data_IF_152931279725
#
_entry.id   IF_152931279725
#
_cell.length_a   1.000
_cell.length_b   1.000
_cell.length_c   1.000
_cell.angle_alpha   90.00
_cell.angle_beta   90.00
_cell.angle_gamma   90.00
#
_symmetry.space_group_name_H-M   'P 1'
#
loop_
_entity.id
_entity.type
_entity.pdbx_description
1 polymer ?
#
# COMPACT_ATOMS: atom_id res chain seq x y z
N UNK A 1 -9.31 3.81 -4.89
CA UNK A 1 -7.95 2.85 -5.27
C UNK A 1 -6.95 3.71 -5.08
N UNK A 2 -5.99 3.54 -4.18
CA UNK A 2 -4.68 3.34 -4.45
C UNK A 2 -3.81 2.22 -5.44
N UNK A 3 -2.88 2.35 -6.00
CA UNK A 3 -2.21 1.42 -6.96
C UNK A 3 -1.17 1.51 -6.56
N UNK A 4 -0.24 0.47 -6.18
CA UNK A 4 1.79 0.24 -6.06
C UNK A 4 2.33 -0.89 -7.54
N UNK A 5 2.87 -0.17 -7.73
CA UNK A 5 3.70 -0.92 -8.76
C UNK A 5 5.12 -1.34 -8.24
N UNK A 6 4.48 -3.29 -7.62
CA UNK A 6 5.79 -3.61 -7.30
C UNK A 6 6.46 -4.48 -8.15
N UNK A 7 6.48 -4.49 -8.97
CA UNK A 7 7.50 -4.99 -10.16
C UNK A 7 6.91 -5.00 -11.67
N UNK A 8 7.26 -5.57 -13.18
CA UNK A 8 6.86 -5.43 -14.04
C UNK A 8 5.47 -6.55 -14.20
N UNK A 9 5.24 -7.56 -13.60
CA UNK A 9 4.22 -8.27 -13.55
C UNK A 9 3.25 -8.57 -12.42
N UNK A 10 3.41 -7.80 -11.47
CA UNK A 10 3.11 -7.29 -9.93
C UNK A 10 2.38 -6.15 -9.65
N UNK A 11 1.43 -5.87 -8.87
CA UNK A 11 0.63 -4.55 -8.47
C UNK A 11 -0.09 -5.39 -6.95
N UNK A 12 0.14 -4.21 -5.90
CA UNK A 12 -0.83 -4.02 -5.05
C UNK A 12 -1.95 -2.78 -4.74
N UNK A 13 -3.01 -3.39 -5.04
CA UNK A 13 -4.14 -2.44 -4.69
C UNK A 13 -4.82 -2.24 -3.07
N UNK A 14 -5.05 -1.06 -3.59
CA UNK A 14 -5.46 -1.11 -1.82
C UNK A 14 -6.78 -0.27 -2.18
N UNK A 15 -8.23 -0.96 -2.00
CA UNK A 15 -9.28 -0.52 -2.26
C UNK A 15 -10.39 -0.28 -0.83
N UNK A 16 -11.69 1.11 -1.14
CA UNK A 16 -11.90 1.13 0.04
C UNK A 16 -12.50 0.13 0.76
N UNK A 17 -12.57 -0.09 1.87
CA UNK A 17 -13.51 -1.24 2.66
C UNK A 17 -15.14 -1.09 2.35
N UNK A 18 -15.65 0.06 2.19
CA UNK A 18 -17.26 0.09 1.91
C UNK A 18 -17.62 -0.17 0.19
N UNK A 19 -16.78 -0.34 -0.28
CA UNK A 19 -16.83 -1.20 -1.66
C UNK A 19 -15.93 -2.35 -2.25
N UNK A 20 -15.36 -2.67 -1.20
CA UNK A 20 -14.34 -4.12 -1.54
C UNK A 20 -15.16 -5.00 -2.19
N UNK A 21 -16.35 -5.42 -1.74
CA UNK A 21 -17.09 -6.43 -2.43
C UNK A 21 -16.99 -5.96 -3.94
N UNK A 22 -18.10 -5.03 -4.42
CA UNK A 22 -18.06 -4.67 -5.65
C UNK A 22 -16.98 -4.25 -6.52
N UNK A 23 -15.93 -3.74 -5.66
CA UNK A 23 -14.49 -3.41 -6.25
C UNK A 23 -13.70 -4.89 -6.92
N UNK A 24 -13.76 -5.73 -5.95
CA UNK A 24 -13.32 -7.00 -5.97
C UNK A 24 -14.33 -8.10 -7.39
N UNK A 25 -15.20 -8.15 -7.51
CA UNK A 25 -16.28 -8.52 -8.39
C UNK A 25 -16.16 -7.56 -9.85
N UNK A 26 -15.92 -6.70 -9.56
CA UNK A 26 -15.55 -5.62 -11.17
C UNK A 26 -14.27 -5.93 -12.16
N UNK A 27 -12.94 -6.11 -10.73
CA UNK A 27 -11.89 -6.66 -11.27
C UNK A 27 -11.90 -8.19 -11.61
N UNK A 28 -12.61 -9.19 -11.03
CA UNK A 28 -12.66 -10.01 -11.51
C UNK A 28 -13.00 -10.40 -12.81
N UNK A 29 -14.61 -9.82 -12.93
CA UNK A 29 -15.19 -9.53 -14.30
C UNK A 29 -13.87 -9.23 -15.66
N UNK A 30 -13.63 -8.41 -14.99
CA UNK A 30 -11.93 -7.77 -15.94
C UNK A 30 -11.36 -8.61 -16.11
N UNK A 31 -10.70 -9.24 -15.63
CA UNK A 31 -9.45 -10.47 -15.54
C UNK A 31 -10.12 -11.71 -16.21
N UNK A 32 -11.69 -11.93 -16.13
CA UNK A 32 -12.08 -13.33 -17.03
C UNK A 32 -12.62 -12.45 -18.22
N UNK A 33 -12.62 -11.49 -18.60
CA UNK A 33 -12.92 -10.97 -19.79
C UNK A 33 -11.35 -11.09 -20.82
N UNK A 34 -10.39 -10.52 -20.41
CA UNK A 34 -8.76 -10.70 -20.87
C UNK A 34 -8.38 -12.63 -20.49
N UNK A 35 -9.20 -13.54 -20.45
CA UNK A 35 -9.42 -14.79 -20.76
C UNK A 35 -8.38 -15.32 -19.32
N UNK A 36 -8.89 -14.44 -17.98
CA UNK A 36 -7.84 -15.08 -16.79
C UNK A 36 -6.39 -15.35 -17.02
N UNK A 37 -5.43 -14.29 -17.56
CA UNK A 37 -4.02 -14.39 -17.53
C UNK A 37 -3.39 -13.48 -16.70
N UNK A 38 -3.95 -12.93 -15.48
CA UNK A 38 -3.22 -12.70 -14.68
C UNK A 38 -3.91 -13.22 -13.09
N UNK A 39 -3.57 -13.25 -11.91
CA UNK A 39 -3.81 -13.59 -10.64
C UNK A 39 -4.23 -12.87 -9.72
N UNK A 40 -5.49 -12.31 -9.22
CA UNK A 40 -6.23 -12.11 -8.37
C UNK A 40 -6.05 -12.04 -7.00
N UNK A 41 -4.98 -11.79 -6.13
CA UNK A 41 -4.90 -12.72 -4.55
C UNK A 41 -5.85 -11.28 -3.48
N UNK A 42 -6.84 -11.61 -2.83
CA UNK A 42 -7.25 -10.89 -1.80
C UNK A 42 -6.82 -11.30 -0.45
N UNK A 43 -5.70 -10.43 0.27
CA UNK A 43 -4.86 -10.53 1.48
C UNK A 43 -6.05 -9.97 2.74
N UNK A 44 -6.37 -11.36 2.85
CA UNK A 44 -7.25 -11.16 4.27
C UNK A 44 -6.02 -10.99 5.35
N UNK A 45 -5.03 -11.47 5.48
CA UNK A 45 -4.01 -11.58 5.83
C UNK A 45 -3.26 -10.56 6.35
N UNK A 46 -2.91 -9.39 6.11
CA UNK A 46 -2.36 -7.51 6.36
C UNK A 46 -3.58 -7.28 6.99
N UNK A 47 -2.99 -6.08 8.06
CA UNK A 47 -3.29 -5.19 8.39
C UNK A 47 -2.69 -3.36 8.08
N UNK A 48 -3.23 -2.69 8.03
CA UNK A 48 -2.62 -1.33 7.27
C UNK A 48 -2.96 -0.32 8.27
N UNK A 49 -1.91 0.44 8.70
CA UNK A 49 -1.78 1.46 9.64
C UNK A 49 -1.62 2.74 8.77
N UNK A 50 -2.94 4.02 9.08
CA UNK A 50 -2.48 5.21 8.68
C UNK A 50 -1.31 5.93 9.94
N UNK A 51 -0.40 5.96 10.02
CA UNK A 51 0.24 7.14 11.03
C UNK A 51 0.82 8.61 10.00
N UNK A 52 0.01 9.32 10.82
CA UNK A 52 -0.32 10.71 9.97
C UNK A 52 0.15 12.03 10.99
N UNK A 53 0.28 13.21 10.43
CA UNK A 53 0.37 14.25 11.23
C UNK A 53 2.23 14.14 11.48
N UNK A 54 2.58 15.66 12.10
CA UNK A 54 4.19 16.08 12.30
C UNK A 54 4.90 15.35 12.87
N UNK A 55 4.22 14.51 14.15
CA UNK A 55 5.14 13.55 14.90
C UNK A 55 5.03 11.99 13.96
N UNK A 56 4.82 11.68 13.08
CA UNK A 56 4.85 10.15 11.97
C UNK A 56 5.82 9.75 12.23
N UNK A 57 6.84 10.68 11.48
CA UNK A 57 8.07 10.44 10.93
C UNK A 57 9.17 9.65 12.54
N UNK A 58 8.87 10.56 13.63
CA UNK A 58 9.76 10.16 14.88
C UNK A 58 8.70 9.00 15.35
N UNK A 59 7.58 8.85 15.68
CA UNK A 59 7.04 7.60 15.89
C UNK A 59 7.27 6.45 15.33
N UNK A 60 7.80 6.46 13.99
CA UNK A 60 8.24 5.63 13.18
C UNK A 60 9.48 5.10 13.29
N UNK A 61 9.75 6.06 13.69
CA UNK A 61 11.55 5.85 14.12
C UNK A 61 12.01 5.22 15.46
N UNK A 62 11.16 4.93 16.33
CA UNK A 62 11.07 4.00 17.15
C UNK A 62 11.07 2.72 17.39
N UNK A 63 10.04 2.08 15.69
CA UNK A 63 9.50 0.52 15.67
C UNK A 63 10.29 0.21 14.54
N UNK A 64 11.53 1.04 13.03
CA UNK A 64 11.63 0.84 12.66
C UNK A 64 13.27 0.47 12.37
N UNK A 65 14.35 -0.16 12.02
CA UNK A 65 15.49 0.47 11.90
C UNK A 65 16.05 1.57 11.02
N UNK A 66 17.06 2.22 12.04
CA UNK A 66 17.86 3.43 11.09
C UNK A 66 17.75 3.55 9.47
N UNK A 67 18.33 2.27 8.91
CA UNK A 67 17.88 2.29 7.46
C UNK A 67 17.06 1.93 6.89
N UNK A 68 16.08 1.16 7.30
CA UNK A 68 14.80 1.61 6.74
C UNK A 68 14.04 3.33 7.23
N UNK A 69 14.22 4.03 8.39
CA UNK A 69 13.72 5.11 8.79
C UNK A 69 14.45 5.84 7.83
N UNK A 70 15.76 5.91 6.92
CA UNK A 70 16.47 6.62 6.21
C UNK A 70 15.86 6.17 4.73
N UNK A 71 15.59 5.03 3.93
CA UNK A 71 14.40 4.76 3.12
C UNK A 71 13.36 5.55 2.92
N UNK A 72 12.51 5.60 4.01
CA UNK A 72 11.20 6.14 4.53
C UNK A 72 11.40 7.57 4.02
N UNK A 73 11.80 7.91 4.60
CA UNK A 73 12.50 9.59 4.58
C UNK A 73 12.84 9.62 3.39
N UNK A 74 13.43 9.36 2.14
CA UNK A 74 13.82 9.48 0.31
C UNK A 74 12.41 9.35 0.11
N UNK A 75 11.33 8.50 0.76
CA UNK A 75 10.16 8.69 0.28
C UNK A 75 9.09 9.59 -0.72
N UNK A 76 9.34 9.86 -1.97
CA UNK A 76 7.95 10.75 -2.67
C UNK A 76 6.58 10.52 -2.36
N UNK A 77 5.68 11.16 -2.21
CA UNK A 77 4.43 10.82 -2.51
C UNK A 77 3.93 9.56 -3.40
N UNK A 78 3.03 8.73 -3.21
CA UNK A 78 3.09 7.47 -3.61
C UNK A 78 4.26 6.73 -3.74
N UNK A 79 5.29 6.71 -3.35
CA UNK A 79 6.51 6.01 -3.48
C UNK A 79 6.47 4.77 -2.11
N UNK A 80 6.89 3.64 -2.13
CA UNK A 80 7.00 3.03 -1.25
C UNK A 80 8.10 2.20 -0.89
N UNK A 81 8.30 1.52 0.55
CA UNK A 81 9.94 0.85 0.68
C UNK A 81 9.37 -0.68 1.66
N UNK A 82 10.13 -1.70 0.45
CA UNK A 82 9.88 -2.88 0.55
C UNK A 82 9.78 -3.37 2.42
N UNK A 83 9.75 -4.41 2.39
CA UNK A 83 10.58 -5.13 4.16
C UNK A 83 9.32 -6.56 3.92
N UNK A 84 10.66 -7.42 4.90
CA UNK A 84 9.99 -8.67 4.67
C UNK A 84 8.56 -8.88 5.33
N UNK A 85 8.12 -8.08 6.37
CA UNK A 85 7.32 -8.05 6.78
C UNK A 85 5.90 -7.50 6.63
N UNK A 86 6.41 -6.66 5.15
CA UNK A 86 5.29 -5.47 4.62
C UNK A 86 6.27 -4.62 3.50
N UNK A 87 5.20 -3.53 3.47
CA UNK A 87 6.09 -2.02 3.11
C UNK A 87 5.40 -1.18 3.98
N UNK A 88 6.09 -0.28 3.46
CA UNK A 88 5.62 1.17 4.21
C UNK A 88 5.23 2.17 3.00
N UNK A 89 4.61 2.78 2.75
CA UNK A 89 4.18 4.08 1.67
C UNK A 89 4.28 5.43 2.55
N UNK A 90 4.29 6.32 1.36
CA UNK A 90 3.68 7.56 1.29
C UNK A 90 2.92 8.38 0.70
N UNK A 91 1.34 7.62 1.96
CA UNK A 91 0.51 7.92 1.03
C UNK A 91 -0.36 8.79 2.65
N UNK A 92 -1.59 8.67 2.30
CA UNK A 92 -2.34 9.29 3.18
C UNK A 92 -3.87 10.51 2.51
N UNK A 93 -4.74 10.54 3.06
CA UNK A 93 -5.73 10.96 2.55
C UNK A 93 -6.24 12.29 3.68
N UNK A 94 -5.48 12.52 4.25
CA UNK A 94 -5.40 13.69 5.69
C UNK A 94 -5.01 14.96 4.86
N UNK A 95 -3.93 14.91 4.00
CA UNK A 95 -3.15 16.13 3.40
C UNK A 95 -2.04 16.46 4.43
N UNK A 96 -1.40 15.58 5.56
CA UNK A 96 -0.59 15.91 6.15
C UNK A 96 0.50 14.55 6.25
N UNK A 97 2.06 14.97 6.37
CA UNK A 97 2.28 14.04 6.12
C UNK A 97 2.76 12.93 7.13
N UNK A 98 2.77 11.49 6.72
CA UNK A 98 2.71 10.54 6.79
C UNK A 98 2.76 9.28 5.66
N UNK A 99 2.41 8.18 6.76
CA UNK A 99 3.10 7.21 6.10
C UNK A 99 1.64 6.17 6.82
N UNK A 100 1.58 4.91 5.34
CA UNK A 100 0.60 3.57 5.32
C UNK A 100 1.37 2.79 5.52
#
# INVERSE_FOLDING_TARGET
LIVYFRGEDRYRLVVNAATRERDLAWIEARRTEIGGATELIHRTDLAMLALQGPMAERALGHVVSAETLTAVRALKAFQFVERPEGFIARTGYTGEDGFE
#
